data_IF_828937843936
#
_entry.id   IF_828937843936
#
_cell.length_a   1.000
_cell.length_b   1.000
_cell.length_c   1.000
_cell.angle_alpha   90.00
_cell.angle_beta   90.00
_cell.angle_gamma   90.00
#
_symmetry.space_group_name_H-M   'P 1'
#
loop_
_entity.id
_entity.type
_entity.pdbx_description
1 polymer ?
#
# COMPACT_ATOMS: atom_id res chain seq x y z
N UNK A 1 -17.88 53.81 -15.69
CA UNK A 1 -16.97 52.25 -16.15
C UNK A 1 -16.33 52.04 -14.62
N UNK A 2 -15.33 53.04 -14.13
CA UNK A 2 -15.02 52.40 -12.87
C UNK A 2 -15.68 51.89 -11.73
N UNK A 3 -16.76 52.41 -11.64
CA UNK A 3 -17.36 52.10 -10.56
C UNK A 3 -18.24 50.66 -10.79
N UNK A 4 -18.41 50.29 -11.91
CA UNK A 4 -19.13 49.07 -12.42
C UNK A 4 -17.73 47.89 -12.15
N UNK A 5 -16.89 48.00 -11.83
CA UNK A 5 -15.79 47.07 -11.92
C UNK A 5 -15.14 46.82 -10.37
N UNK A 6 -15.93 48.06 -9.64
CA UNK A 6 -15.37 48.02 -8.10
C UNK A 6 -16.62 47.30 -7.61
N UNK A 7 -17.83 47.18 -7.74
CA UNK A 7 -18.76 46.38 -7.68
C UNK A 7 -19.27 45.02 -7.99
N UNK A 8 -18.31 44.94 -9.36
CA UNK A 8 -18.10 43.70 -9.30
C UNK A 8 -16.76 42.90 -8.72
N UNK A 9 -15.79 43.29 -8.16
CA UNK A 9 -14.45 43.21 -7.46
C UNK A 9 -15.37 43.00 -6.35
N UNK A 10 -16.20 43.71 -5.64
CA UNK A 10 -16.89 43.48 -4.14
C UNK A 10 -17.64 42.26 -4.50
N UNK A 11 -18.55 41.43 -5.73
CA UNK A 11 -18.68 40.66 -5.50
C UNK A 11 -18.49 39.27 -5.70
N UNK A 12 -17.23 39.88 -6.65
CA UNK A 12 -16.03 38.44 -6.46
C UNK A 12 -15.66 38.09 -5.15
N UNK A 13 -15.22 39.39 -4.36
CA UNK A 13 -14.35 39.03 -3.13
C UNK A 13 -15.18 38.56 -2.05
N UNK A 14 -16.54 38.87 -2.62
CA UNK A 14 -17.73 38.04 -1.27
C UNK A 14 -18.09 36.46 -1.76
N UNK A 15 -18.06 36.09 -3.12
CA UNK A 15 -18.46 34.97 -3.77
C UNK A 15 -16.70 33.80 -3.03
N UNK A 16 -16.16 34.00 -2.90
CA UNK A 16 -14.79 33.58 -2.92
C UNK A 16 -14.49 33.75 -1.33
N UNK A 17 -14.90 34.66 -0.65
CA UNK A 17 -15.18 34.16 1.03
C UNK A 17 -16.05 33.07 1.26
N UNK A 18 -17.58 33.33 0.36
CA UNK A 18 -18.33 32.20 0.76
C UNK A 18 -17.57 30.55 0.45
N UNK A 19 -17.05 30.48 -0.70
CA UNK A 19 -17.02 29.06 -1.37
C UNK A 19 -15.88 28.56 -0.63
N UNK A 20 -14.98 29.50 0.44
CA UNK A 20 -13.76 29.15 1.26
C UNK A 20 -14.54 28.51 2.73
N UNK A 21 -15.25 29.58 3.01
CA UNK A 21 -16.11 29.31 4.00
C UNK A 21 -17.22 27.48 3.76
N UNK A 22 -17.33 27.45 2.99
CA UNK A 22 -18.50 26.01 2.08
C UNK A 22 -17.20 25.26 2.77
N UNK A 23 -15.89 25.54 1.62
CA UNK A 23 -14.63 24.06 1.02
C UNK A 23 -14.22 24.08 3.28
N UNK A 24 -14.02 24.80 4.01
CA UNK A 24 -13.78 24.74 5.30
C UNK A 24 -14.98 24.00 6.24
N UNK A 25 -15.74 23.95 5.70
CA UNK A 25 -17.21 22.79 6.78
C UNK A 25 -16.96 21.85 6.01
N UNK A 26 -17.17 21.86 4.91
CA UNK A 26 -16.32 20.37 4.09
C UNK A 26 -14.98 19.50 4.62
N UNK A 27 -14.21 20.30 5.29
CA UNK A 27 -13.43 19.93 5.46
C UNK A 27 -13.21 19.33 7.10
N UNK A 28 -13.99 20.35 7.89
CA UNK A 28 -13.77 20.10 9.32
C UNK A 28 -15.05 19.48 9.62
N UNK A 29 -16.22 19.18 8.68
CA UNK A 29 -16.89 17.89 9.24
C UNK A 29 -16.23 16.73 9.09
N UNK A 30 -16.11 15.51 10.51
CA UNK A 30 -15.91 14.69 10.44
C UNK A 30 -16.80 13.24 9.86
N UNK A 31 -16.23 12.46 9.19
CA UNK A 31 -16.30 11.23 8.32
C UNK A 31 -17.58 10.57 9.15
N UNK A 32 -18.81 10.72 8.50
CA UNK A 32 -19.87 9.95 9.79
C UNK A 32 -19.17 8.42 10.35
N UNK A 33 -18.92 7.73 11.28
CA UNK A 33 -18.44 6.70 11.65
C UNK A 33 -19.26 5.16 10.49
N UNK A 34 -18.64 4.94 10.54
CA UNK A 34 -19.05 3.86 9.51
C UNK A 34 -20.86 3.39 9.72
N UNK A 35 -20.99 2.88 11.74
CA UNK A 35 -21.94 2.33 12.13
C UNK A 35 -23.23 3.13 11.69
N UNK A 36 -23.06 4.82 11.26
CA UNK A 36 -24.21 5.91 10.94
C UNK A 36 -25.10 5.45 9.17
N UNK A 37 -23.61 4.79 8.47
CA UNK A 37 -23.70 4.30 7.48
C UNK A 37 -24.50 3.29 6.95
N UNK A 38 -24.66 2.26 7.67
CA UNK A 38 -25.05 0.82 7.91
C UNK A 38 -26.76 0.92 8.51
N UNK A 39 -26.88 2.07 9.24
CA UNK A 39 -27.81 2.09 10.11
C UNK A 39 -29.28 2.67 8.75
N UNK A 40 -28.76 2.88 7.21
CA UNK A 40 -29.52 3.89 6.34
C UNK A 40 -29.94 2.43 5.62
N UNK A 41 -29.25 1.28 5.91
CA UNK A 41 -29.67 -0.41 4.78
C UNK A 41 -31.17 -0.68 5.87
N UNK A 42 -32.22 -0.50 4.87
CA UNK A 42 -33.43 -1.36 5.80
C UNK A 42 -32.58 -2.74 6.49
N UNK A 43 -32.75 -3.28 7.74
CA UNK A 43 -32.15 -4.12 8.01
C UNK A 43 -32.57 -5.87 7.19
N UNK A 44 -31.72 -6.49 6.94
CA UNK A 44 -32.36 -7.60 6.31
C UNK A 44 -33.27 -8.56 7.67
N UNK A 45 -33.99 -9.06 7.08
CA UNK A 45 -34.40 -10.04 8.66
C UNK A 45 -33.31 -10.71 8.86
N UNK A 46 -33.11 -10.72 10.36
CA UNK A 46 -32.07 -11.47 11.22
C UNK A 46 -32.57 -13.01 11.34
N UNK A 47 -32.09 -13.50 10.16
CA UNK A 47 -31.83 -14.92 9.86
C UNK A 47 -30.93 -15.32 11.07
N UNK A 48 -31.57 -15.27 12.51
CA UNK A 48 -30.36 -16.02 13.81
C UNK A 48 -30.63 -17.55 13.27
N UNK A 49 -29.22 -18.14 12.85
CA UNK A 49 -28.80 -19.16 12.34
C UNK A 49 -28.99 -20.34 14.09
N UNK A 50 -29.96 -20.78 14.27
CA UNK A 50 -29.93 -21.66 15.33
C UNK A 50 -29.30 -22.83 15.61
N UNK A 51 -28.84 -23.25 14.46
CA UNK A 51 -27.92 -24.64 14.17
C UNK A 51 -26.35 -24.56 14.08
N UNK A 52 -25.93 -25.29 14.88
CA UNK A 52 -24.69 -25.75 14.30
C UNK A 52 -23.83 -25.26 12.91
N UNK A 53 -23.17 -24.51 11.99
CA UNK A 53 -23.12 -24.52 10.77
C UNK A 53 -21.72 -25.69 11.44
N UNK A 54 -22.64 -26.52 9.85
CA UNK A 54 -21.38 -27.59 9.46
C UNK A 54 -20.31 -26.88 8.94
N UNK A 55 -18.60 -27.94 9.62
CA UNK A 55 -17.71 -27.19 9.11
C UNK A 55 -17.37 -27.08 7.45
N UNK A 56 -17.30 -25.90 7.39
CA UNK A 56 -16.97 -25.47 5.80
C UNK A 56 -15.84 -26.11 4.65
N UNK A 57 -15.97 -27.28 4.47
CA UNK A 57 -15.18 -28.53 3.65
C UNK A 57 -15.23 -27.63 2.84
N UNK A 58 -14.02 -27.13 2.26
CA UNK A 58 -13.49 -27.29 0.56
C UNK A 58 -12.72 -28.42 0.05
N UNK A 59 -13.59 -28.48 -1.12
CA UNK A 59 -13.04 -29.91 -1.69
C UNK A 59 -11.25 -29.18 -1.80
N UNK A 60 -10.41 -30.50 -1.77
CA UNK A 60 -9.37 -30.26 -2.05
C UNK A 60 -9.23 -30.00 -3.47
N UNK A 61 -9.18 -28.77 -4.26
CA UNK A 61 -9.22 -28.34 -5.60
C UNK A 61 -7.45 -27.92 -5.27
N UNK A 62 -7.18 -27.37 -4.48
CA UNK A 62 -5.26 -27.40 -4.49
C UNK A 62 -4.87 -28.95 -3.38
N UNK A 63 -3.62 -29.63 -3.59
CA UNK A 63 -3.36 -30.69 -2.95
C UNK A 63 -3.58 -30.47 -1.60
N UNK A 64 -3.63 -31.77 -1.16
CA UNK A 64 -3.43 -32.07 0.38
C UNK A 64 -2.59 -31.58 1.06
N UNK A 65 -2.86 -30.51 1.95
CA UNK A 65 -2.13 -29.92 3.45
C UNK A 65 -1.42 -31.20 3.61
N UNK A 66 0.00 -31.46 3.87
CA UNK A 66 0.99 -31.64 4.65
C UNK A 66 1.03 -31.36 5.99
N UNK A 67 0.51 -31.66 6.54
CA UNK A 67 0.67 -31.63 8.30
C UNK A 67 2.00 -32.35 8.05
N UNK A 68 3.11 -30.53 8.43
CA UNK A 68 4.39 -31.12 8.55
C UNK A 68 4.40 -31.40 10.42
N UNK A 69 4.86 -32.88 10.35
CA UNK A 69 4.89 -33.40 11.62
C UNK A 69 6.16 -32.50 12.32
N UNK A 70 6.04 -32.47 13.55
CA UNK A 70 6.82 -31.39 14.28
C UNK A 70 8.27 -32.01 14.62
N UNK A 71 8.96 -31.46 13.80
CA UNK A 71 10.78 -32.03 14.08
C UNK A 71 11.12 -31.96 15.08
N UNK A 72 11.91 -32.75 15.68
CA UNK A 72 12.33 -32.94 16.81
C UNK A 72 12.89 -31.53 17.31
N UNK A 73 13.71 -31.05 17.85
CA UNK A 73 14.60 -30.18 18.67
C UNK A 73 15.47 -29.84 17.62
N UNK A 74 16.13 -29.78 17.54
CA UNK A 74 17.50 -29.08 16.27
C UNK A 74 18.50 -29.56 17.55
N UNK A 75 19.75 -30.09 17.11
CA UNK A 75 20.99 -30.15 18.30
C UNK A 75 21.76 -28.99 18.40
N UNK A 76 22.06 -28.20 18.96
CA UNK A 76 22.83 -27.33 19.31
C UNK A 76 23.49 -26.81 18.18
N UNK A 77 23.02 -26.09 17.53
CA UNK A 77 24.65 -24.93 16.62
C UNK A 77 25.95 -24.94 16.96
N UNK A 78 26.22 -25.43 16.05
CA UNK A 78 27.81 -25.34 15.95
C UNK A 78 28.05 -24.05 15.50
N UNK A 79 28.89 -23.09 16.03
CA UNK A 79 29.48 -21.97 15.70
C UNK A 79 29.91 -21.84 14.56
N UNK A 80 28.60 -20.73 13.36
CA UNK A 80 29.33 -21.10 11.40
C UNK A 80 30.09 -20.16 11.70
N UNK A 81 31.28 -21.05 10.69
CA UNK A 81 32.76 -20.08 10.33
C UNK A 81 31.82 -18.96 9.40
N UNK A 82 32.88 -17.88 9.41
CA UNK A 82 32.41 -17.15 8.43
C UNK A 82 32.23 -16.74 7.08
N UNK A 83 30.67 -17.66 6.39
CA UNK A 83 31.07 -17.54 5.34
C UNK A 83 31.40 -16.36 4.73
N UNK A 84 32.50 -16.70 3.46
CA UNK A 84 32.76 -15.57 2.55
C UNK A 84 31.65 -14.09 2.25
N UNK A 85 32.03 -13.26 2.15
CA UNK A 85 30.89 -12.25 1.78
C UNK A 85 30.55 -12.73 0.29
N UNK A 86 28.86 -12.94 0.33
CA UNK A 86 28.19 -12.67 -0.65
C UNK A 86 29.25 -11.65 -1.95
N UNK A 87 29.07 -11.88 -2.99
CA UNK A 87 29.40 -10.93 -4.10
C UNK A 87 28.16 -10.31 -3.95
N UNK A 88 28.64 -9.14 -4.27
CA UNK A 88 27.19 -7.70 -4.00
C UNK A 88 26.33 -8.40 -5.42
N UNK A 89 25.02 -7.95 -5.02
CA UNK A 89 23.87 -8.72 -6.13
C UNK A 89 24.01 -7.61 -6.92
N UNK A 90 24.01 -7.54 -8.46
CA UNK A 90 23.78 -6.82 -9.36
C UNK A 90 22.70 -5.58 -8.97
N UNK A 91 23.11 -4.36 -9.28
CA UNK A 91 22.32 -3.20 -9.05
C UNK A 91 20.67 -3.84 -9.86
N UNK A 92 19.68 -3.47 -9.20
CA UNK A 92 18.32 -3.29 -9.69
C UNK A 92 17.66 -3.45 -10.88
N UNK A 93 18.41 -2.21 -11.11
CA UNK A 93 18.53 -1.58 -12.54
C UNK A 93 18.82 -2.41 -13.59
N UNK A 94 19.71 -3.70 -13.37
CA UNK A 94 19.96 -4.29 -14.83
C UNK A 94 19.47 -5.29 -14.73
N UNK A 95 17.92 -5.46 -13.83
CA UNK A 95 17.14 -6.43 -14.14
C UNK A 95 15.48 -5.81 -15.17
N UNK A 96 15.88 -4.75 -15.51
CA UNK A 96 14.86 -4.16 -16.59
C UNK A 96 13.50 -3.86 -15.95
N UNK A 97 13.57 -3.74 -14.38
CA UNK A 97 12.77 -2.63 -13.51
C UNK A 97 13.14 -1.34 -13.44
N UNK A 98 12.36 -0.57 -13.87
CA UNK A 98 12.88 1.02 -13.90
C UNK A 98 11.56 2.01 -12.83
N UNK A 99 11.53 2.59 -12.36
CA UNK A 99 10.90 3.24 -11.22
C UNK A 99 10.03 4.42 -11.75
N UNK A 100 9.21 4.97 -12.41
CA UNK A 100 8.22 5.52 -13.33
C UNK A 100 7.60 6.39 -12.17
N UNK A 101 7.19 6.38 -11.11
CA UNK A 101 6.85 7.27 -10.25
C UNK A 101 6.41 6.64 -8.43
N UNK A 102 5.90 7.59 -7.70
CA UNK A 102 6.12 7.11 -6.74
C UNK A 102 4.75 7.94 -5.97
N UNK A 103 3.43 7.46 -5.67
CA UNK A 103 2.19 8.31 -5.14
C UNK A 103 2.29 8.26 -3.41
N UNK A 104 2.90 9.28 -3.01
CA UNK A 104 2.89 9.40 -1.20
C UNK A 104 1.64 10.18 -0.70
N UNK A 105 0.81 9.64 0.51
CA UNK A 105 -0.02 10.13 1.07
C UNK A 105 0.35 10.76 2.28
N UNK A 106 1.59 10.60 2.76
CA UNK A 106 2.03 11.24 3.87
C UNK A 106 1.61 10.91 5.52
N UNK A 107 0.78 9.60 5.49
CA UNK A 107 0.43 8.51 6.23
C UNK A 107 1.48 8.06 7.13
N UNK A 108 1.54 8.48 8.38
CA UNK A 108 2.61 7.96 9.55
C UNK A 108 3.38 6.70 9.65
N UNK A 109 2.12 5.99 8.88
CA UNK A 109 2.25 4.33 8.92
C UNK A 109 2.79 3.72 7.31
N UNK A 110 3.47 4.68 6.59
CA UNK A 110 3.38 4.85 5.18
C UNK A 110 2.97 3.69 4.18
N UNK A 111 1.35 3.27 4.52
CA UNK A 111 0.32 2.05 3.84
C UNK A 111 -0.44 2.67 3.13
N UNK A 112 -0.28 4.03 2.77
CA UNK A 112 -1.10 4.78 1.72
C UNK A 112 0.02 5.32 0.35
N UNK A 113 1.61 4.82 0.64
CA UNK A 113 2.62 5.29 -0.17
C UNK A 113 2.78 3.90 -1.31
N UNK A 114 2.92 4.56 -2.66
CA UNK A 114 2.98 3.39 -3.39
C UNK A 114 3.81 3.91 -4.52
N UNK A 115 4.91 2.76 -5.50
CA UNK A 115 5.59 2.44 -6.44
C UNK A 115 4.68 2.32 -7.23
N UNK A 116 5.32 3.05 -8.82
CA UNK A 116 4.75 2.61 -10.24
C UNK A 116 5.89 2.12 -10.57
N UNK A 117 6.22 0.68 -10.83
CA UNK A 117 7.12 0.14 -11.70
C UNK A 117 7.26 -0.63 -12.88
N UNK A 118 7.97 -0.04 -13.77
CA UNK A 118 7.84 -0.72 -15.01
C UNK A 118 9.04 -1.64 -15.21
N UNK A 119 8.56 -2.74 -15.97
CA UNK A 119 9.31 -3.59 -16.42
C UNK A 119 8.83 -4.39 -17.94
N UNK A 120 9.82 -4.67 -18.92
CA UNK A 120 9.11 -5.21 -20.16
C UNK A 120 7.63 -6.28 -20.11
N UNK A 121 7.54 -7.02 -18.60
CA UNK A 121 6.45 -7.42 -19.09
C UNK A 121 5.29 -6.15 -19.06
N UNK A 122 5.10 -5.52 -18.35
CA UNK A 122 4.06 -4.81 -17.98
C UNK A 122 4.38 -3.71 -16.87
N UNK A 123 3.78 -2.47 -16.06
CA UNK A 123 4.10 -1.84 -15.30
C UNK A 123 3.33 -2.25 -13.97
N UNK A 124 3.82 -2.26 -12.79
CA UNK A 124 3.14 -2.85 -11.71
C UNK A 124 3.14 -1.58 -10.49
N UNK A 125 2.02 -1.75 -9.70
CA UNK A 125 2.22 -0.69 -8.56
C UNK A 125 1.94 -1.53 -7.30
N UNK A 126 3.42 -1.20 -6.54
CA UNK A 126 3.28 -1.61 -5.11
C UNK A 126 3.49 -0.99 -4.18
N UNK A 127 3.62 -1.75 -2.79
CA UNK A 127 3.22 -0.98 -1.26
C UNK A 127 4.69 -1.41 -0.98
N UNK A 128 5.02 -0.90 0.81
CA UNK A 128 5.41 -1.22 1.24
C UNK A 128 5.34 -2.83 1.66
N UNK A 129 5.99 -3.55 1.26
CA UNK A 129 5.75 -5.21 2.11
C UNK A 129 5.19 -6.28 0.87
N UNK A 130 5.06 -5.19 -0.21
CA UNK A 130 4.72 -6.47 -1.31
C UNK A 130 5.78 -6.89 -2.00
N UNK A 131 5.36 -8.27 -3.12
CA UNK A 131 6.82 -9.03 -3.88
C UNK A 131 6.91 -8.19 -5.01
N UNK A 132 7.97 -7.71 -5.26
CA UNK A 132 8.24 -6.80 -6.78
C UNK A 132 8.50 -8.16 -7.55
N UNK A 133 9.09 -9.61 -7.43
CA UNK A 133 9.48 -10.98 -7.99
C UNK A 133 10.00 -11.83 -7.05
N UNK A 134 10.25 -12.82 -7.25
CA UNK A 134 10.39 -14.10 -6.65
C UNK A 134 12.01 -13.41 -5.54
N UNK A 135 11.26 -13.55 -4.06
CA UNK A 135 12.27 -13.29 -3.24
C UNK A 135 12.34 -11.34 -3.18
N UNK A 136 12.14 -10.89 -3.95
CA UNK A 136 12.48 -9.38 -3.59
C UNK A 136 11.30 -8.82 -2.95
N UNK A 137 11.22 -8.15 -2.11
CA UNK A 137 10.13 -7.73 -1.30
C UNK A 137 10.44 -6.19 -1.06
N UNK A 138 9.22 -5.09 -1.15
CA UNK A 138 9.43 -3.91 -1.35
C UNK A 138 9.32 -3.79 0.78
N UNK A 139 10.90 -3.11 0.90
CA UNK A 139 10.80 -2.42 2.20
C UNK A 139 10.54 -1.66 2.84
N UNK A 140 10.72 -0.33 1.93
CA UNK A 140 10.34 1.31 2.02
C UNK A 140 10.40 2.06 0.83
N UNK A 141 9.48 2.84 0.52
CA UNK A 141 9.15 3.75 -0.04
C UNK A 141 9.40 5.18 0.33
N UNK A 142 11.35 5.01 -0.23
CA UNK A 142 11.43 7.13 -0.19
C UNK A 142 11.48 7.67 -0.85
N UNK A 143 12.17 9.34 -0.97
CA UNK A 143 11.98 10.05 -2.04
C UNK A 143 12.89 9.83 -2.75
N UNK A 144 13.83 9.32 -2.44
CA UNK A 144 15.18 8.79 -2.99
C UNK A 144 14.90 7.56 -4.07
N UNK A 145 13.76 6.91 -4.16
CA UNK A 145 12.98 5.77 -4.80
C UNK A 145 12.74 4.75 -3.87
N UNK A 146 12.38 3.47 -4.74
CA UNK A 146 11.72 2.26 -3.95
C UNK A 146 13.00 1.81 -3.22
N UNK A 147 12.92 1.27 -2.20
CA UNK A 147 13.87 0.13 -1.73
C UNK A 147 13.54 -0.67 -1.60
N UNK A 148 14.14 -2.27 -1.79
CA UNK A 148 13.25 -3.35 -1.86
C UNK A 148 15.03 -4.56 -1.25
N UNK A 149 14.26 -5.54 -0.64
CA UNK A 149 15.64 -6.57 -0.12
C UNK A 149 15.52 -7.96 -0.75
N UNK A 150 16.36 -8.03 -0.72
CA UNK A 150 16.63 -9.26 -2.26
C UNK A 150 17.44 -9.92 -1.09
N UNK A 151 16.73 -11.02 -0.08
CA UNK A 151 17.54 -12.39 0.25
C UNK A 151 18.00 -11.46 1.84
N UNK A 152 18.29 -10.72 2.14
CA UNK A 152 18.59 -9.91 3.67
C UNK A 152 19.75 -8.80 2.68
N UNK A 153 19.51 -8.39 1.67
CA UNK A 153 20.71 -7.25 0.89
C UNK A 153 19.42 -6.15 0.82
N UNK A 154 19.79 -4.90 1.02
CA UNK A 154 19.23 -3.88 0.95
C UNK A 154 19.25 -3.44 -0.48
N UNK A 155 18.56 -2.94 -1.56
CA UNK A 155 19.10 -2.58 -2.54
C UNK A 155 17.75 -0.81 -3.18
N UNK A 156 18.62 -0.23 -3.18
CA UNK A 156 17.89 0.83 -3.64
C UNK A 156 17.48 1.07 -5.23
N UNK A 157 16.08 0.99 -5.80
CA UNK A 157 15.72 1.21 -7.02
C UNK A 157 15.49 3.01 -7.22
N UNK A 158 16.19 3.52 -7.77
CA UNK A 158 15.90 5.17 -8.23
C UNK A 158 15.66 5.05 -9.55
N UNK A 159 14.88 6.72 -9.64
CA UNK A 159 14.36 7.23 -10.57
C UNK A 159 15.17 6.99 -11.99
N UNK A 160 15.01 6.42 -13.30
CA UNK A 160 16.08 6.67 -14.30
C UNK A 160 16.15 7.88 -14.53
N UNK A 161 17.52 8.71 -14.43
CA UNK A 161 17.53 9.90 -15.10
C UNK A 161 17.86 9.42 -15.94
N UNK A 162 16.38 10.59 -16.95
CA UNK A 162 16.91 10.87 -18.62
C UNK A 162 18.39 12.05 -18.75
#
# INVERSE_FOLDING_TARGET
MRLIAFVFTLAAMAGLAFAALELQTALSNPVPPADQRVASAKPAPDVTRNEPQPPIRWPALFGTVVAEEPQPPAPPTQPREPQPPKPPAPPIDSLGYTLKGMVRTGAEDGRGDWAIVGHPTGDQLLRVGDELTDGITVVEITEEGLWVDRGGERALLGFVKE
#
